data_IF_774457983156
#
_entry.id   IF_774457983156
#
_cell.length_a   1.000
_cell.length_b   1.000
_cell.length_c   1.000
_cell.angle_alpha   90.00
_cell.angle_beta   90.00
_cell.angle_gamma   90.00
#
_symmetry.space_group_name_H-M   'P 1'
#
loop_
_entity.id
_entity.type
_entity.pdbx_description
1 polymer ?
#
# COMPACT_ATOMS: atom_id res chain seq x y z
N UNK A 1 -10.93 -9.03 -2.29
CA UNK A 1 -11.30 -7.90 -2.60
C UNK A 1 -12.60 -7.53 -3.64
N UNK A 2 -13.94 -7.15 -3.27
CA UNK A 2 -15.00 -7.13 -3.65
C UNK A 2 -15.56 -6.58 -4.65
N UNK A 3 -15.23 -5.64 -4.45
CA UNK A 3 -15.35 -4.11 -5.60
C UNK A 3 -14.22 -2.88 -5.78
N UNK A 4 -14.36 -2.62 -6.81
CA UNK A 4 -13.09 -1.22 -6.71
C UNK A 4 -14.59 0.26 -6.30
N UNK A 5 -15.36 0.08 -5.84
CA UNK A 5 -16.53 1.17 -6.14
C UNK A 5 -15.65 2.70 -5.58
N UNK A 6 -14.50 2.76 -5.31
CA UNK A 6 -13.94 4.39 -4.79
C UNK A 6 -12.65 4.48 -5.19
N UNK A 7 -12.76 5.69 -5.08
CA UNK A 7 -11.70 6.37 -6.34
C UNK A 7 -10.16 5.86 -5.71
N UNK A 8 -10.28 5.80 -4.12
CA UNK A 8 -9.41 5.06 -3.80
C UNK A 8 -9.59 4.52 -2.66
N UNK A 9 -9.20 2.96 -2.61
CA UNK A 9 -9.76 2.16 -1.58
C UNK A 9 -9.08 1.50 -0.48
N UNK A 10 -9.15 1.91 0.83
CA UNK A 10 -7.99 2.31 2.00
C UNK A 10 -7.24 0.60 1.97
N UNK A 11 -6.39 0.39 2.25
CA UNK A 11 -5.68 -1.25 3.08
C UNK A 11 -5.24 -0.23 4.10
N UNK A 12 -4.29 0.59 4.51
CA UNK A 12 -3.82 1.27 5.80
C UNK A 12 -3.49 2.56 5.49
N UNK A 13 -3.92 2.92 5.77
CA UNK A 13 -3.93 4.88 5.97
C UNK A 13 -3.75 5.64 7.35
N UNK A 14 -2.56 6.26 7.28
CA UNK A 14 -2.50 7.12 8.27
C UNK A 14 -3.09 8.50 8.27
N UNK A 15 -3.45 8.86 9.54
CA UNK A 15 -4.67 10.17 9.95
C UNK A 15 -3.61 11.35 9.54
N UNK A 16 -4.61 12.08 9.01
CA UNK A 16 -4.01 13.66 8.77
C UNK A 16 -3.16 13.64 7.63
N UNK A 17 -2.70 12.61 7.31
CA UNK A 17 -1.36 12.65 6.28
C UNK A 17 -0.74 13.42 5.91
N UNK A 18 0.26 13.64 7.30
CA UNK A 18 1.22 14.15 7.84
C UNK A 18 2.59 13.82 7.50
N UNK A 19 3.57 14.57 7.37
CA UNK A 19 4.76 14.43 7.49
C UNK A 19 5.58 12.80 7.41
N UNK A 20 5.73 12.29 6.89
CA UNK A 20 6.28 11.07 6.95
C UNK A 20 5.04 9.90 6.70
N UNK A 21 4.22 10.36 6.81
CA UNK A 21 2.95 9.52 6.82
C UNK A 21 2.59 8.87 5.56
N UNK A 22 2.47 7.80 5.32
CA UNK A 22 2.16 6.43 4.46
C UNK A 22 0.81 6.61 4.33
N UNK A 23 -0.08 6.18 2.68
CA UNK A 23 -1.44 5.99 2.20
C UNK A 23 -1.01 4.72 1.36
N UNK A 24 -1.35 3.56 1.89
CA UNK A 24 -1.52 2.27 1.03
C UNK A 24 -2.44 1.96 0.87
N UNK A 25 -3.02 1.72 -0.66
CA UNK A 25 -4.09 1.73 -1.29
C UNK A 25 -4.15 1.79 -2.69
N UNK A 26 -5.25 0.98 -2.99
CA UNK A 26 -5.81 0.51 -4.54
C UNK A 26 -6.90 1.58 -4.59
N UNK A 27 -6.30 1.99 -6.01
CA UNK A 27 -7.52 3.14 -6.79
C UNK A 27 -8.16 2.32 -7.66
N UNK A 28 -9.40 2.56 -7.95
CA UNK A 28 -10.89 2.48 -8.94
C UNK A 28 -9.84 1.87 -10.46
N UNK A 29 -9.01 2.15 -10.88
CA UNK A 29 -8.37 1.67 -12.31
C UNK A 29 -7.76 0.29 -11.69
N UNK A 30 -8.12 -0.04 -10.26
CA UNK A 30 -7.18 -1.29 -9.73
C UNK A 30 -5.34 -1.47 -9.45
N UNK A 31 -5.14 -0.20 -9.62
CA UNK A 31 -3.19 0.01 -9.33
C UNK A 31 -3.35 0.48 -7.70
N UNK A 32 -1.95 -0.54 -7.22
CA UNK A 32 -1.67 -0.49 -6.05
C UNK A 32 -0.97 0.34 -6.01
N UNK A 33 -1.12 1.28 -5.12
CA UNK A 33 -0.48 2.93 -4.54
C UNK A 33 0.11 2.94 -3.20
N UNK A 34 1.32 3.59 -3.34
CA UNK A 34 2.34 3.91 -1.76
C UNK A 34 2.02 5.51 -1.99
N UNK A 35 1.36 6.19 -1.37
CA UNK A 35 1.21 7.33 -1.34
C UNK A 35 1.98 8.01 0.08
N UNK A 36 3.09 8.69 -0.45
CA UNK A 36 3.93 9.24 0.81
C UNK A 36 4.09 10.59 0.80
N UNK A 37 4.09 11.21 2.26
CA UNK A 37 3.91 12.59 2.34
C UNK A 37 5.47 13.18 2.49
N UNK A 38 6.01 13.67 1.96
CA UNK A 38 7.63 14.62 2.35
C UNK A 38 7.20 15.26 3.13
N UNK A 39 8.23 16.10 3.68
CA UNK A 39 8.78 17.09 4.39
C UNK A 39 8.68 18.29 4.28
N UNK A 40 8.49 18.05 2.77
CA UNK A 40 7.82 20.02 2.37
C UNK A 40 6.16 19.95 1.70
N UNK A 41 5.31 18.63 2.69
CA UNK A 41 3.89 18.47 2.14
C UNK A 41 3.68 18.05 0.82
N UNK A 42 4.79 17.70 0.33
CA UNK A 42 4.60 17.24 -1.36
C UNK A 42 4.26 16.06 -1.03
N UNK A 43 3.26 15.56 -1.60
CA UNK A 43 3.02 13.80 -1.86
C UNK A 43 2.95 13.49 -2.81
N UNK A 44 4.07 11.80 -2.94
CA UNK A 44 4.40 11.47 -4.15
C UNK A 44 3.82 9.96 -4.08
N UNK A 45 3.14 9.75 -4.94
CA UNK A 45 2.69 8.02 -5.34
C UNK A 45 3.40 7.22 -5.92
N UNK A 46 3.67 6.09 -5.33
CA UNK A 46 4.43 4.73 -6.18
C UNK A 46 3.55 3.93 -6.66
N UNK A 47 2.66 3.97 -7.96
CA UNK A 47 1.35 3.15 -8.49
C UNK A 47 2.35 1.94 -9.36
N UNK A 48 1.51 0.87 -9.11
CA UNK A 48 1.73 -0.34 -10.03
C UNK A 48 0.98 0.18 -11.21
N UNK A 49 0.94 -0.67 -12.45
CA UNK A 49 0.01 -0.57 -13.38
C UNK A 49 -1.34 -1.66 -12.56
N UNK A 50 -2.24 -1.28 -13.15
CA UNK A 50 -3.65 -2.50 -12.70
C UNK A 50 -2.79 -3.56 -12.26
N UNK A 51 -3.38 -4.10 -11.31
CA UNK A 51 -3.15 -5.72 -10.49
C UNK A 51 -4.64 -5.85 -10.16
N UNK A 52 -5.85 -4.97 -10.12
CA UNK A 52 -6.86 -5.91 -9.95
C UNK A 52 -8.03 -5.50 -11.46
N UNK A 53 -8.59 -6.24 -11.62
CA UNK A 53 -9.66 -6.22 -12.66
C UNK A 53 -10.87 -7.51 -12.35
N UNK A 54 -11.58 -7.44 -13.03
CA UNK A 54 -13.09 -8.18 -12.73
C UNK A 54 -12.44 -9.76 -12.57
N UNK A 55 -11.27 -10.30 -13.06
CA UNK A 55 -10.79 -12.09 -13.06
C UNK A 55 -10.41 -12.34 -11.36
N UNK A 56 -10.11 -10.87 -10.79
CA UNK A 56 -9.41 -10.88 -9.34
C UNK A 56 -10.39 -10.75 -8.39
N UNK A 57 -11.54 -9.68 -8.50
CA UNK A 57 -12.19 -9.78 -7.60
C UNK A 57 -13.44 -10.96 -7.10
N UNK A 58 -13.02 -11.04 -5.57
CA UNK A 58 -13.48 -12.24 -5.14
C UNK A 58 -12.64 -12.98 -4.76
N UNK A 59 -11.48 -12.42 -5.10
CA UNK A 59 -10.05 -13.71 -4.88
C UNK A 59 -9.39 -13.04 -3.84
N UNK A 60 -8.98 -14.40 -2.95
CA UNK A 60 -7.70 -13.71 -1.92
C UNK A 60 -6.49 -13.65 -2.97
N UNK A 61 -5.42 -12.16 -2.12
CA UNK A 61 -4.52 -12.08 -3.08
C UNK A 61 -3.35 -11.19 -1.86
N UNK A 62 -2.38 -11.93 -2.26
CA UNK A 62 -1.24 -11.64 -0.71
C UNK A 62 -0.37 -9.76 -1.77
N UNK A 63 -0.79 -9.54 -1.27
CA UNK A 63 -0.20 -8.03 -1.65
C UNK A 63 1.02 -7.62 -0.48
N UNK A 64 2.25 -7.04 -1.03
CA UNK A 64 2.90 -6.76 0.31
C UNK A 64 3.65 -4.85 -0.53
N UNK A 65 4.26 -4.28 0.37
CA UNK A 65 5.33 -3.45 -0.64
C UNK A 65 6.09 -2.75 0.46
N UNK A 66 7.33 -2.75 -0.36
CA UNK A 66 8.52 -2.60 0.19
C UNK A 66 9.26 -1.05 0.26
N UNK A 67 9.50 -0.52 0.75
CA UNK A 67 10.07 0.60 1.12
C UNK A 67 11.62 0.26 1.47
N UNK A 68 12.65 1.06 0.27
CA UNK A 68 14.25 0.17 0.95
C UNK A 68 14.81 1.58 0.16
N UNK A 69 15.44 2.25 1.42
CA UNK A 69 16.01 3.32 1.22
C UNK A 69 17.67 3.20 0.73
N UNK A 70 17.94 2.04 1.08
CA UNK A 70 19.62 1.72 0.58
C UNK A 70 19.52 1.39 -0.61
N UNK A 71 18.71 0.65 -1.15
CA UNK A 71 18.19 0.05 -2.69
C UNK A 71 17.65 1.48 -3.54
N UNK A 72 17.29 2.37 -2.65
CA UNK A 72 16.56 3.50 -3.59
C UNK A 72 15.62 3.16 -4.00
N UNK A 73 14.76 2.02 -3.44
CA UNK A 73 13.75 1.78 -4.37
C UNK A 73 12.05 1.92 -3.41
N UNK A 74 11.14 1.34 -4.39
CA UNK A 74 10.12 0.70 -3.97
C UNK A 74 9.50 -0.33 -4.51
N UNK A 75 9.18 -1.09 -3.83
CA UNK A 75 8.98 -2.36 -4.74
C UNK A 75 7.37 -3.08 -4.34
N UNK A 76 6.68 -2.63 -5.25
CA UNK A 76 4.99 -3.81 -5.07
C UNK A 76 5.24 -5.02 -5.63
N UNK A 77 4.59 -6.49 -4.51
CA UNK A 77 4.38 -8.36 -4.62
C UNK A 77 3.07 -8.10 -4.90
N UNK A 78 2.63 -9.05 -5.93
CA UNK A 78 1.21 -9.94 -5.75
C UNK A 78 1.33 -11.09 -5.91
N UNK A 79 1.05 -11.68 -4.64
CA UNK A 79 1.17 -13.26 -4.82
C UNK A 79 3.23 -13.75 -4.21
N UNK A 80 3.53 -12.87 -3.47
CA UNK A 80 5.27 -13.06 -3.62
C UNK A 80 5.85 -12.56 -4.51
N UNK A 81 5.71 -12.55 -5.93
CA UNK A 81 5.99 -12.24 -7.08
C UNK A 81 6.19 -10.33 -7.31
N UNK A 82 7.49 -9.85 -7.52
CA UNK A 82 7.20 -8.48 -7.37
C UNK A 82 6.99 -7.59 -9.20
N UNK A 83 5.92 -6.95 -8.69
CA UNK A 83 4.85 -6.37 -9.85
C UNK A 83 5.42 -4.95 -10.56
N UNK A 84 6.60 -3.98 -9.72
CA UNK A 84 6.94 -3.16 -10.25
C UNK A 84 7.97 -3.04 -9.20
N UNK A 85 8.72 -2.55 -9.72
CA UNK A 85 10.01 -1.24 -8.57
C UNK A 85 10.04 -0.07 -9.17
N UNK A 86 10.16 0.62 -8.42
CA UNK A 86 10.39 1.79 -8.94
C UNK A 86 11.22 2.82 -8.03
N UNK A 87 11.93 3.37 -8.51
CA UNK A 87 13.48 4.13 -8.00
C UNK A 87 12.77 4.91 -7.26
N UNK A 88 13.49 5.72 -5.97
CA UNK A 88 12.90 7.00 -5.09
C UNK A 88 13.39 7.89 -5.82
N UNK A 89 12.35 9.17 -5.83
CA UNK A 89 12.72 10.16 -6.10
C UNK A 89 12.88 11.00 -5.39
N UNK A 90 12.43 10.98 -3.90
CA UNK A 90 12.49 11.66 -2.69
C UNK A 90 12.60 10.40 -2.05
N UNK A 91 13.71 11.08 -0.48
CA UNK A 91 14.01 10.72 0.65
C UNK A 91 12.52 10.91 1.82
N UNK A 92 11.99 10.50 2.48
CA UNK A 92 11.73 10.23 3.56
C UNK A 92 12.35 11.18 4.31
N UNK A 93 11.97 12.57 5.63
CA UNK A 93 13.27 13.17 5.95
C UNK A 93 13.33 12.17 7.98
N UNK A 94 13.55 11.10 7.66
CA UNK A 94 14.32 10.53 8.72
C UNK A 94 13.27 9.42 8.39
N UNK A 95 12.48 8.44 9.62
CA UNK A 95 11.43 7.09 9.47
C UNK A 95 10.24 7.57 8.72
N UNK A 96 9.37 6.32 7.81
CA UNK A 96 8.16 6.34 7.70
C UNK A 96 7.57 6.26 9.22
N UNK A 97 6.42 6.70 8.97
CA UNK A 97 5.94 6.97 10.52
C UNK A 97 4.58 6.27 10.34
N UNK A 98 4.02 5.22 10.86
CA UNK A 98 2.54 4.96 11.04
C UNK A 98 2.32 5.32 12.27
N UNK A 99 1.30 6.70 12.72
CA UNK A 99 0.75 6.74 13.81
C UNK A 99 -0.68 6.35 14.18
N UNK A 100 -1.76 7.52 14.31
CA UNK A 100 -2.86 6.89 14.51
C UNK A 100 -3.16 6.78 12.49
N UNK A 101 -3.86 5.50 12.66
CA UNK A 101 -3.98 4.96 11.47
C UNK A 101 -5.55 3.73 11.10
N UNK A 102 -5.58 3.46 10.39
CA UNK A 102 -7.29 2.66 10.11
C UNK A 102 -6.71 1.87 9.13
N UNK A 103 -7.49 0.32 9.60
CA UNK A 103 -7.08 -0.62 8.46
C UNK A 103 -8.54 -0.44 7.68
N UNK A 104 -8.36 -0.62 6.13
CA UNK A 104 -9.82 -0.35 5.32
C UNK A 104 -10.78 0.53 5.62
N UNK A 105 -10.33 1.62 5.86
CA UNK A 105 -10.42 2.90 6.07
C UNK A 105 -9.78 4.17 5.94
N UNK A 106 -10.25 5.54 6.34
CA UNK A 106 -9.77 6.44 6.51
C UNK A 106 -10.53 7.60 6.99
N UNK A 107 -10.02 7.85 8.81
CA UNK A 107 -10.77 9.17 9.06
C UNK A 107 -10.32 10.63 8.69
N UNK A 108 -9.79 10.45 7.81
CA UNK A 108 -9.98 11.96 6.80
C UNK A 108 -10.93 12.85 6.38
N UNK A 109 -10.68 13.66 6.33
CA UNK A 109 -11.15 15.12 6.10
C UNK A 109 -12.73 15.08 5.26
N UNK A 110 -13.83 14.91 6.20
CA UNK A 110 -15.55 15.20 5.57
C UNK A 110 -15.87 13.97 5.30
N UNK A 111 -17.56 14.09 4.72
CA UNK A 111 -17.89 12.88 4.19
C UNK A 111 -17.76 12.94 2.63
N UNK A 112 -17.49 13.31 1.90
CA UNK A 112 -17.44 13.62 0.59
C UNK A 112 -15.60 12.39 0.06
N UNK A 113 -14.95 12.04 1.13
CA UNK A 113 -13.59 11.17 0.56
C UNK A 113 -13.88 9.77 1.25
N UNK A 114 -14.97 9.29 0.91
CA UNK A 114 -15.34 7.97 1.47
C UNK A 114 -14.14 7.26 0.84
N UNK A 115 -13.09 6.01 1.44
CA UNK A 115 -12.07 5.57 0.80
C UNK A 115 -12.22 3.61 1.89
N UNK A 116 -13.21 3.40 2.48
CA UNK A 116 -13.58 2.57 2.73
C UNK A 116 -12.87 1.73 1.78
N UNK A 117 -12.72 0.21 1.93
CA UNK A 117 -12.25 -1.13 2.10
C UNK A 117 -13.27 -1.46 1.55
N UNK A 118 -13.46 -2.52 0.29
CA UNK A 118 -14.46 -3.32 -0.01
C UNK A 118 -14.54 -4.70 -0.27
N UNK A 119 -14.68 -5.62 0.78
CA UNK A 119 -14.08 -7.24 0.86
C UNK A 119 -13.38 -7.31 2.43
N UNK A 120 -12.70 -8.20 2.32
CA UNK A 120 -11.87 -9.21 3.63
C UNK A 120 -10.70 -8.89 3.38
N UNK A 121 -9.69 -9.19 4.74
CA UNK A 121 -8.71 -8.44 4.79
C UNK A 121 -8.29 -9.65 6.16
N UNK A 122 -7.60 -10.84 6.21
CA UNK A 122 -7.50 -12.04 7.14
C UNK A 122 -5.73 -11.63 7.96
N UNK A 123 -5.16 -11.45 7.32
CA UNK A 123 -3.52 -10.85 7.87
C UNK A 123 -2.95 -9.17 7.67
N UNK A 124 -2.54 -8.52 8.38
CA UNK A 124 -1.83 -7.79 8.01
C UNK A 124 -0.41 -7.03 8.88
N UNK A 125 0.47 -7.59 8.31
CA UNK A 125 2.14 -7.14 9.12
C UNK A 125 2.70 -6.05 8.71
N UNK A 126 3.30 -5.51 9.32
CA UNK A 126 4.45 -4.39 8.86
C UNK A 126 5.61 -4.39 9.65
N UNK A 127 6.60 -4.79 8.86
CA UNK A 127 8.07 -4.79 9.32
C UNK A 127 8.98 -3.27 9.55
N UNK A 128 9.75 -2.95 10.08
CA UNK A 128 10.73 -2.19 10.62
C UNK A 128 12.02 -2.20 9.60
N UNK A 129 11.42 -3.24 8.54
CA UNK A 129 13.14 -3.68 7.97
C UNK A 129 12.15 -3.79 6.34
N UNK A 130 13.51 -2.88 5.86
CA UNK A 130 12.88 -3.61 3.92
C UNK A 130 13.28 -5.01 3.49
N UNK A 131 12.55 -5.95 3.55
CA UNK A 131 12.48 -7.32 3.03
C UNK A 131 12.79 -7.06 1.62
N UNK A 132 13.35 -8.38 1.13
CA UNK A 132 13.82 -8.93 0.05
C UNK A 132 12.96 -10.05 -0.89
N UNK A 133 13.28 -9.99 -1.94
CA UNK A 133 12.54 -10.71 -3.00
C UNK A 133 11.61 -12.44 -2.47
N UNK A 134 13.03 -12.67 -1.67
CA UNK A 134 12.92 -14.28 -1.39
C UNK A 134 12.46 -14.09 -0.06
N UNK A 135 12.32 -13.17 1.22
CA UNK A 135 11.46 -12.97 2.65
C UNK A 135 10.06 -12.78 1.92
N UNK A 136 9.77 -12.14 1.05
CA UNK A 136 8.53 -11.67 0.78
C UNK A 136 7.84 -12.34 0.31
N UNK A 137 8.11 -13.57 -0.54
CA UNK A 137 8.07 -14.61 -1.39
C UNK A 137 7.62 -16.10 -0.30
N UNK A 138 8.49 -15.96 0.94
CA UNK A 138 8.20 -16.81 1.83
C UNK A 138 7.33 -16.59 2.44
N UNK A 139 6.77 -15.36 2.90
CA UNK A 139 5.76 -15.13 3.55
C UNK A 139 4.45 -15.33 3.29
N UNK A 140 4.62 -15.30 1.63
CA UNK A 140 3.48 -15.54 0.76
C UNK A 140 2.94 -17.13 0.64
N UNK A 141 4.16 -17.75 0.67
CA UNK A 141 4.07 -19.27 0.60
C UNK A 141 3.40 -19.94 1.59
N UNK A 142 3.78 -19.34 3.02
CA UNK A 142 3.60 -19.57 4.46
C UNK A 142 1.82 -19.18 4.79
N UNK A 143 1.76 -18.31 4.37
CA UNK A 143 0.51 -17.50 4.37
C UNK A 143 -0.88 -18.10 3.42
N UNK A 144 -0.23 -18.95 2.46
CA UNK A 144 -1.42 -19.35 1.39
C UNK A 144 -2.27 -20.56 2.33
N UNK A 145 -3.45 -20.52 1.91
CA UNK A 145 -4.47 -21.90 2.38
C UNK A 145 -4.18 -22.99 1.23
#
# INVERSE_FOLDING_TARGET
MDGLDRIRNSLLLTDGFDKNGIHWQIRQDGSLTLGMRYANQHAHNYPTRPIFNLFRLGQWVHLATVYDTDRTRVTHYVNGDPVKRQRLTRFADGMLKIGAATIGNWSGRGAADVRNFNGCMDELIVFGAALDDQEVRQIYEVGRP
#
